data_IF_918228574644
#
_entry.id   IF_918228574644
#
_cell.length_a   1.000
_cell.length_b   1.000
_cell.length_c   1.000
_cell.angle_alpha   90.00
_cell.angle_beta   90.00
_cell.angle_gamma   90.00
#
_symmetry.space_group_name_H-M   'P 1'
#
loop_
_entity.id
_entity.type
_entity.pdbx_description
1 polymer ?
#
# COMPACT_ATOMS: atom_id res chain seq x y z
N UNK A 1 42.45 -3.10 35.71
CA UNK A 1 42.02 -2.80 34.31
C UNK A 1 42.10 -3.95 33.42
N UNK A 2 40.80 -4.47 33.52
CA UNK A 2 40.55 -6.02 32.40
C UNK A 2 38.82 -5.60 31.88
N UNK A 3 39.00 -5.07 31.09
CA UNK A 3 37.46 -5.25 29.90
C UNK A 3 36.87 -6.61 29.83
N UNK A 4 35.46 -6.68 29.89
CA UNK A 4 34.99 -8.41 29.32
C UNK A 4 33.45 -7.51 28.57
N UNK A 5 33.39 -7.50 27.45
CA UNK A 5 32.90 -6.45 26.65
C UNK A 5 31.48 -8.18 26.69
N UNK A 6 30.23 -7.27 25.98
CA UNK A 6 29.00 -8.29 26.11
C UNK A 6 28.62 -8.07 24.48
N UNK A 7 28.55 -8.89 23.98
CA UNK A 7 28.09 -9.06 22.42
C UNK A 7 26.51 -9.42 22.04
N UNK A 8 25.64 -8.74 21.32
CA UNK A 8 24.64 -9.12 21.05
C UNK A 8 24.80 -10.67 20.06
N UNK A 9 23.47 -11.14 20.04
CA UNK A 9 23.16 -12.48 19.30
C UNK A 9 22.85 -12.00 17.75
N UNK A 10 23.22 -12.38 16.99
CA UNK A 10 23.02 -12.46 15.47
C UNK A 10 21.54 -12.73 15.15
N UNK A 11 21.24 -11.73 14.36
CA UNK A 11 19.53 -12.40 13.61
C UNK A 11 20.56 -12.97 12.19
N UNK A 12 20.40 -14.26 12.40
CA UNK A 12 20.07 -14.72 10.85
C UNK A 12 19.44 -14.99 10.03
N UNK A 13 19.50 -14.39 8.89
CA UNK A 13 18.30 -14.12 7.92
C UNK A 13 17.87 -16.08 7.61
N UNK A 14 16.63 -16.37 7.04
CA UNK A 14 16.15 -17.36 6.63
C UNK A 14 15.27 -16.82 4.82
N UNK A 15 15.61 -17.48 3.98
CA UNK A 15 15.46 -16.90 2.44
C UNK A 15 14.44 -17.75 2.20
N UNK A 16 13.44 -17.22 1.27
CA UNK A 16 12.11 -17.27 1.33
C UNK A 16 12.11 -18.56 0.07
N UNK A 17 12.81 -19.08 -0.28
CA UNK A 17 12.23 -19.98 -1.41
C UNK A 17 12.48 -21.41 -1.15
N UNK A 18 11.29 -22.72 -1.70
CA UNK A 18 11.27 -23.76 -1.09
C UNK A 18 10.06 -24.80 -1.21
N UNK A 19 9.49 -24.51 -2.36
CA UNK A 19 8.45 -25.12 -2.64
C UNK A 19 8.57 -26.42 -2.44
N UNK A 20 7.40 -27.38 -2.29
CA UNK A 20 7.45 -29.04 -2.28
C UNK A 20 6.73 -29.54 -1.36
N UNK A 21 5.58 -30.33 -1.72
CA UNK A 21 4.71 -30.68 -0.75
C UNK A 21 4.37 -32.19 0.09
N UNK A 22 3.74 -32.22 0.99
CA UNK A 22 2.89 -33.20 2.04
C UNK A 22 3.84 -34.76 2.15
N UNK A 23 3.94 -34.78 3.29
CA UNK A 23 4.13 -36.04 4.11
C UNK A 23 3.90 -36.00 5.80
N UNK A 24 2.90 -36.05 6.43
CA UNK A 24 2.19 -36.49 7.58
C UNK A 24 3.51 -36.82 8.67
N UNK A 25 3.74 -35.95 9.64
CA UNK A 25 4.60 -36.40 10.80
C UNK A 25 4.14 -35.99 12.22
N UNK A 26 2.90 -36.59 12.73
CA UNK A 26 2.70 -36.64 13.94
C UNK A 26 3.56 -36.16 14.82
N UNK A 27 4.11 -35.79 15.67
CA UNK A 27 4.91 -35.19 16.93
C UNK A 27 3.77 -35.08 18.01
N UNK A 28 3.91 -36.28 18.95
CA UNK A 28 3.08 -35.77 20.42
C UNK A 28 4.07 -34.96 21.12
N UNK A 29 3.90 -34.37 21.59
CA UNK A 29 4.02 -33.36 23.06
C UNK A 29 5.76 -32.50 22.61
N UNK A 30 4.84 -31.25 22.61
CA UNK A 30 5.28 -29.99 23.29
C UNK A 30 4.06 -29.09 23.66
N UNK A 31 4.25 -28.87 25.07
CA UNK A 31 4.22 -27.71 25.89
C UNK A 31 2.82 -27.05 25.56
N UNK A 32 1.72 -26.91 26.28
CA UNK A 32 1.41 -25.71 27.42
C UNK A 32 0.29 -24.53 26.72
N UNK A 33 0.22 -24.49 25.47
CA UNK A 33 -0.57 -23.54 25.35
C UNK A 33 -2.11 -24.43 25.57
N UNK A 34 -3.00 -23.62 26.62
CA UNK A 34 -4.32 -23.84 26.41
C UNK A 34 -4.83 -23.33 25.13
N UNK A 35 -5.59 -24.27 24.84
CA UNK A 35 -6.34 -23.98 23.30
C UNK A 35 -7.22 -22.87 24.03
N UNK A 36 -6.91 -21.58 23.37
CA UNK A 36 -7.79 -20.36 23.88
C UNK A 36 -9.38 -20.51 24.03
N UNK A 37 -10.00 -20.47 25.22
CA UNK A 37 -10.88 -20.59 25.84
C UNK A 37 -11.80 -19.79 24.54
N UNK A 38 -13.27 -20.45 24.68
CA UNK A 38 -14.61 -19.71 23.42
C UNK A 38 -14.44 -18.27 23.98
N UNK A 39 -14.23 -18.04 24.99
CA UNK A 39 -14.49 -16.23 25.80
C UNK A 39 -12.88 -15.56 25.59
N UNK A 40 -11.64 -16.58 25.80
CA UNK A 40 -10.62 -15.95 25.19
C UNK A 40 -10.59 -15.56 23.68
N UNK A 41 -10.88 -16.29 23.02
CA UNK A 41 -11.21 -15.86 21.65
C UNK A 41 -12.08 -15.07 20.96
N UNK A 42 -13.13 -14.81 21.63
CA UNK A 42 -14.02 -13.69 21.63
C UNK A 42 -13.17 -12.44 21.91
N UNK A 43 -12.50 -12.38 22.66
CA UNK A 43 -11.81 -10.74 23.29
C UNK A 43 -10.72 -10.88 22.30
N UNK A 44 -10.31 -11.64 21.95
CA UNK A 44 -8.86 -11.91 20.90
C UNK A 44 -9.35 -11.24 19.43
N UNK A 45 -10.56 -11.70 19.08
CA UNK A 45 -10.83 -11.24 18.01
C UNK A 45 -11.31 -9.65 17.87
N UNK A 46 -12.27 -9.37 18.96
CA UNK A 46 -12.35 -8.18 19.05
C UNK A 46 -11.04 -7.26 19.21
N UNK A 47 -10.54 -7.45 20.09
CA UNK A 47 -8.86 -6.90 20.11
C UNK A 47 -8.17 -6.62 18.63
N UNK A 48 -8.48 -7.75 17.98
CA UNK A 48 -7.42 -7.62 16.80
C UNK A 48 -7.98 -7.00 15.44
N UNK A 49 -9.33 -7.12 15.31
CA UNK A 49 -10.33 -6.12 14.56
C UNK A 49 -10.31 -4.89 15.28
N UNK A 50 -10.16 -4.29 16.66
CA UNK A 50 -10.16 -3.28 17.15
C UNK A 50 -8.69 -2.38 16.42
N UNK A 51 -7.67 -3.07 17.10
CA UNK A 51 -6.56 -2.67 16.34
C UNK A 51 -6.49 -2.41 14.89
N UNK A 52 -6.93 -3.51 13.98
CA UNK A 52 -7.06 -3.35 12.61
C UNK A 52 -7.75 -2.33 11.48
N UNK A 53 -8.73 -1.83 12.48
CA UNK A 53 -9.90 -0.44 12.11
C UNK A 53 -8.89 0.41 12.97
N UNK A 54 -7.73 1.34 13.86
CA UNK A 54 -7.48 2.06 14.22
C UNK A 54 -6.00 2.13 13.24
N UNK A 55 -5.53 0.87 12.93
CA UNK A 55 -4.54 1.01 11.85
C UNK A 55 -5.12 1.81 10.37
N UNK A 56 -6.35 1.28 9.79
CA UNK A 56 -7.51 1.84 8.58
C UNK A 56 -7.29 3.63 8.78
N UNK A 57 -7.79 3.61 10.39
CA UNK A 57 -8.04 5.51 10.26
C UNK A 57 -6.78 5.99 10.61
N UNK A 58 -5.48 5.16 11.22
CA UNK A 58 -4.57 6.17 11.00
C UNK A 58 -4.02 6.32 9.43
N UNK A 59 -4.34 5.44 8.77
CA UNK A 59 -4.18 5.52 7.53
C UNK A 59 -4.59 6.33 6.74
N UNK A 60 -5.74 6.78 6.97
CA UNK A 60 -6.86 8.00 6.34
C UNK A 60 -7.00 9.57 6.83
N UNK A 61 -5.85 9.37 8.05
CA UNK A 61 -5.38 10.56 9.20
C UNK A 61 -4.35 10.97 8.32
N UNK A 62 -3.12 9.75 7.42
CA UNK A 62 -2.23 10.68 7.02
C UNK A 62 -2.53 11.01 5.24
N UNK A 63 -3.41 9.74 5.02
CA UNK A 63 -3.74 10.73 3.52
C UNK A 63 -4.60 12.39 3.78
N UNK A 64 -5.13 12.35 4.78
CA UNK A 64 -5.37 14.14 4.85
C UNK A 64 -4.18 14.85 4.85
N UNK A 65 -3.71 14.06 5.59
CA UNK A 65 -1.79 15.27 6.15
C UNK A 65 -1.21 15.26 4.25
N UNK A 66 -1.23 14.72 3.24
CA UNK A 66 -0.38 14.31 2.58
C UNK A 66 -1.08 15.27 0.77
N UNK A 67 -3.05 15.50 1.08
CA UNK A 67 -3.91 15.62 0.03
C UNK A 67 -3.99 17.08 0.38
N UNK A 68 -3.84 18.10 -0.61
CA UNK A 68 -4.16 19.69 0.10
C UNK A 68 -5.79 19.61 0.09
N UNK A 69 -6.29 20.02 1.35
CA UNK A 69 -7.51 20.42 1.41
C UNK A 69 -8.54 19.55 2.22
N UNK A 70 -8.13 18.30 2.84
CA UNK A 70 -8.88 17.52 3.48
C UNK A 70 -8.56 17.47 4.58
N UNK A 71 -8.16 18.36 5.35
CA UNK A 71 -7.67 18.31 7.08
C UNK A 71 -8.47 18.38 7.30
N UNK A 72 -8.80 17.41 8.36
CA UNK A 72 -9.79 17.12 9.18
C UNK A 72 -11.21 16.64 8.31
N UNK A 73 -10.89 16.04 7.43
CA UNK A 73 -11.86 15.27 6.87
C UNK A 73 -11.48 13.53 6.48
N UNK A 74 -11.16 13.41 7.52
CA UNK A 74 -10.35 11.79 7.63
C UNK A 74 -11.75 10.89 8.39
N UNK A 75 -12.84 11.19 8.57
CA UNK A 75 -14.51 10.51 9.02
C UNK A 75 -15.11 10.12 7.30
N UNK A 76 -14.85 11.08 6.43
CA UNK A 76 -15.33 11.10 5.43
C UNK A 76 -14.64 9.84 4.07
N UNK A 77 -14.68 8.89 4.12
CA UNK A 77 -13.76 7.67 3.67
C UNK A 77 -14.13 7.66 2.27
N UNK A 78 -15.38 7.93 1.52
CA UNK A 78 -15.28 8.13 0.30
C UNK A 78 -14.47 9.18 -0.29
N UNK A 79 -14.95 10.31 0.22
CA UNK A 79 -14.51 11.85 0.01
C UNK A 79 -13.05 11.63 -0.26
N UNK A 80 -12.62 11.12 0.78
CA UNK A 80 -10.28 11.06 0.91
C UNK A 80 -10.20 10.56 0.01
N UNK A 81 -11.12 9.29 -0.60
CA UNK A 81 -10.56 8.07 -1.40
C UNK A 81 -10.34 9.35 -2.92
N UNK A 82 -11.65 9.64 -3.12
CA UNK A 82 -11.68 10.61 -4.22
C UNK A 82 -11.13 11.56 -4.47
N UNK A 83 -10.88 12.12 -3.67
CA UNK A 83 -9.88 13.59 -3.74
C UNK A 83 -8.74 13.06 -3.57
N UNK A 84 -7.82 12.24 -3.16
CA UNK A 84 -6.57 11.67 -3.52
C UNK A 84 -6.43 10.79 -4.66
N UNK A 85 -7.82 10.36 -5.48
CA UNK A 85 -7.22 10.00 -6.81
C UNK A 85 -7.54 10.95 -7.85
N UNK A 86 -8.14 12.19 -7.57
CA UNK A 86 -8.05 13.44 -8.34
C UNK A 86 -6.73 13.96 -8.34
N UNK A 87 -6.12 14.38 -6.53
CA UNK A 87 -5.00 14.37 -6.63
C UNK A 87 -3.72 14.24 -6.98
N UNK A 88 -3.90 12.42 -7.45
CA UNK A 88 -3.04 11.76 -7.93
C UNK A 88 -2.61 12.45 -9.15
N UNK A 89 -3.44 12.34 -9.99
CA UNK A 89 -3.87 13.02 -11.36
C UNK A 89 -3.75 14.53 -11.65
N UNK A 90 -3.48 15.33 -11.05
CA UNK A 90 -3.10 16.37 -10.83
C UNK A 90 -1.17 16.37 -11.05
N UNK A 91 -1.40 15.38 -9.81
CA UNK A 91 0.35 15.09 -9.93
C UNK A 91 1.32 14.73 -11.02
N UNK A 92 0.72 13.74 -11.93
CA UNK A 92 0.91 13.10 -12.82
C UNK A 92 0.97 14.34 -14.03
N UNK A 93 0.03 14.69 -14.75
CA UNK A 93 -0.19 16.01 -15.07
C UNK A 93 0.76 16.90 -14.91
N UNK A 94 1.09 17.87 -14.11
CA UNK A 94 2.40 18.53 -13.42
C UNK A 94 3.75 17.41 -13.69
N UNK A 95 3.76 16.64 -13.41
CA UNK A 95 5.26 15.29 -13.88
C UNK A 95 5.33 15.61 -14.98
N UNK A 96 4.18 15.21 -16.25
CA UNK A 96 4.26 15.93 -17.59
C UNK A 96 4.70 16.93 -17.95
N UNK A 97 4.20 18.11 -17.54
CA UNK A 97 4.57 19.34 -17.80
C UNK A 97 6.18 19.41 -17.44
N UNK A 98 6.54 19.26 -16.44
CA UNK A 98 8.27 19.48 -15.65
C UNK A 98 8.98 18.63 -16.64
N UNK A 99 8.58 17.05 -17.56
CA UNK A 99 9.49 16.58 -18.33
C UNK A 99 9.46 17.56 -19.78
N UNK A 100 8.08 17.58 -20.15
CA UNK A 100 8.13 18.41 -21.32
C UNK A 100 9.23 19.78 -21.27
N UNK A 101 9.08 20.45 -20.11
CA UNK A 101 10.11 21.87 -19.95
C UNK A 101 11.29 21.73 -20.33
N UNK A 102 11.66 19.97 -19.69
CA UNK A 102 12.89 19.57 -19.34
C UNK A 102 14.02 19.42 -20.67
N UNK A 103 12.96 18.47 -21.31
CA UNK A 103 13.00 18.25 -22.71
C UNK A 103 13.12 19.46 -23.68
N UNK A 104 12.03 20.39 -23.80
CA UNK A 104 12.24 21.78 -24.81
C UNK A 104 13.77 22.20 -24.09
N UNK A 105 14.31 22.34 -22.93
CA UNK A 105 15.59 22.91 -22.57
C UNK A 105 16.78 21.94 -23.23
N UNK A 106 16.53 20.66 -23.63
CA UNK A 106 17.37 20.48 -24.37
C UNK A 106 18.07 19.04 -23.47
N UNK A 107 17.23 18.62 -22.05
CA UNK A 107 17.81 17.93 -21.00
C UNK A 107 16.98 16.62 -21.12
N UNK A 108 17.85 15.56 -21.49
CA UNK A 108 17.41 14.19 -21.38
C UNK A 108 16.84 13.64 -19.96
N UNK A 109 15.33 13.48 -19.98
CA UNK A 109 15.35 12.54 -19.03
C UNK A 109 14.75 11.12 -18.91
N UNK A 110 15.44 10.32 -17.72
CA UNK A 110 15.76 9.32 -17.39
C UNK A 110 14.05 8.32 -17.83
N UNK A 111 14.06 7.21 -17.82
CA UNK A 111 13.04 6.75 -18.15
C UNK A 111 11.66 6.31 -17.07
N UNK A 112 12.90 6.29 -16.10
CA UNK A 112 12.12 5.99 -14.62
C UNK A 112 11.42 6.97 -14.20
N UNK A 113 11.47 8.35 -14.24
CA UNK A 113 10.60 9.46 -13.99
C UNK A 113 9.41 9.21 -15.05
N UNK A 114 9.78 9.07 -16.49
CA UNK A 114 8.83 9.10 -17.33
C UNK A 114 7.67 7.99 -16.86
N UNK A 115 8.11 6.59 -16.38
CA UNK A 115 7.33 5.56 -16.11
C UNK A 115 5.88 6.11 -15.84
N UNK A 116 5.56 6.93 -14.81
CA UNK A 116 4.72 7.14 -14.29
C UNK A 116 3.84 7.65 -15.01
N UNK A 117 4.09 8.25 -16.04
CA UNK A 117 3.40 8.78 -17.12
C UNK A 117 2.32 8.21 -17.99
N UNK A 118 2.96 6.92 -17.76
CA UNK A 118 2.05 6.07 -19.08
C UNK A 118 0.65 5.75 -18.25
N UNK A 119 0.45 5.59 -16.83
CA UNK A 119 -0.52 5.93 -16.40
C UNK A 119 -1.71 6.87 -16.97
N UNK A 120 -1.13 7.78 -16.99
CA UNK A 120 -1.99 9.28 -17.60
C UNK A 120 -2.31 8.45 -19.32
N UNK A 121 -1.49 8.29 -20.11
CA UNK A 121 -1.99 8.00 -21.28
C UNK A 121 -2.80 7.07 -21.26
N UNK A 122 -2.78 5.78 -20.53
CA UNK A 122 -3.53 4.42 -20.22
C UNK A 122 -5.26 5.01 -20.14
N UNK A 123 -5.28 5.75 -19.23
CA UNK A 123 -6.57 6.47 -18.76
C UNK A 123 -6.89 7.48 -19.70
N UNK A 124 -6.53 8.58 -20.64
CA UNK A 124 -6.81 9.19 -21.79
C UNK A 124 -7.15 8.40 -22.64
N UNK A 125 -6.98 7.16 -22.94
CA UNK A 125 -6.95 6.15 -24.19
C UNK A 125 -8.23 5.28 -23.90
N UNK A 126 -8.34 4.88 -22.38
CA UNK A 126 -10.08 4.63 -21.53
C UNK A 126 -11.06 5.42 -21.80
N UNK A 127 -10.86 6.58 -21.72
CA UNK A 127 -11.80 8.01 -22.04
C UNK A 127 -12.37 8.16 -22.99
N UNK A 128 -11.27 7.88 -24.25
CA UNK A 128 -11.52 8.16 -25.71
C UNK A 128 -12.00 6.56 -25.93
N UNK A 129 -12.03 5.57 -25.32
CA UNK A 129 -12.62 4.61 -26.04
C UNK A 129 -13.86 4.20 -25.80
N UNK A 130 -14.27 5.37 -24.13
CA UNK A 130 -15.30 5.12 -23.42
C UNK A 130 -16.54 6.23 -24.46
N UNK A 131 -15.53 7.37 -24.59
CA UNK A 131 -16.40 8.63 -25.67
C UNK A 131 -16.53 8.27 -27.57
N UNK A 132 -16.16 7.48 -27.68
CA UNK A 132 -15.84 6.86 -29.01
C UNK A 132 -16.96 5.50 -29.55
N UNK A 133 -17.99 5.02 -28.24
CA UNK A 133 -18.30 4.07 -28.36
C UNK A 133 -19.77 4.24 -28.80
N UNK A 134 -20.24 3.67 -29.80
CA UNK A 134 -21.53 4.25 -30.80
C UNK A 134 -23.13 3.55 -29.94
N UNK A 135 -23.47 4.70 -29.38
CA UNK A 135 -24.90 4.21 -28.69
C UNK A 135 -25.98 2.87 -30.00
N UNK A 136 -26.04 1.83 -29.30
CA UNK A 136 -26.81 0.66 -29.80
C UNK A 136 -27.91 1.73 -30.04
N UNK A 137 -28.98 1.00 -31.29
CA UNK A 137 -29.60 1.30 -31.80
C UNK A 137 -30.76 0.67 -30.92
N UNK A 138 -31.99 1.10 -30.46
CA UNK A 138 -33.26 0.29 -29.83
C UNK A 138 -33.89 -0.66 -30.63
#
# INVERSE_FOLDING_TARGET
>A
MSRSGSSPPANQGGNPFGGGPDANSQTPGQDGKPRLTEEEKKQNHIASEQKRREAIRAGFDRLCELVPGLEGQGRSEGLVLKRTVEYMKEQLERRRELVKDLEARGERVPGNLKDPLKILEELEAMQQAAANTPEKPE
#
